data_IF_314230194661
#
_entry.id   IF_314230194661
#
_cell.length_a   1.000
_cell.length_b   1.000
_cell.length_c   1.000
_cell.angle_alpha   90.00
_cell.angle_beta   90.00
_cell.angle_gamma   90.00
#
_symmetry.space_group_name_H-M   'P 1'
#
loop_
_entity.id
_entity.type
_entity.pdbx_description
1 polymer ?
#
# COMPACT_ATOMS: atom_id res chain seq x y z
N UNK A 1 -7.66 20.48 3.28
CA UNK A 1 -6.09 20.31 3.87
C UNK A 1 -5.55 19.11 3.34
N UNK A 2 -4.02 19.71 3.25
CA UNK A 2 -3.09 18.89 3.06
C UNK A 2 -2.20 17.99 4.10
N UNK A 3 -1.55 17.17 4.27
CA UNK A 3 -0.59 16.58 4.94
C UNK A 3 0.93 16.60 4.55
N UNK A 4 1.44 16.89 5.18
CA UNK A 4 3.49 17.10 4.88
C UNK A 4 4.01 16.10 5.92
N UNK A 5 4.59 15.23 5.40
CA UNK A 5 5.21 14.13 6.05
C UNK A 5 7.01 14.76 5.91
N UNK A 6 7.17 14.97 7.65
CA UNK A 6 8.73 15.28 7.69
C UNK A 6 9.32 14.60 8.74
N UNK A 7 10.41 15.09 9.11
CA UNK A 7 11.56 14.12 10.05
C UNK A 7 12.31 12.97 9.65
N UNK A 8 12.83 13.06 11.18
CA UNK A 8 14.28 12.00 10.64
C UNK A 8 13.53 10.50 10.02
N UNK A 9 12.36 10.43 10.65
CA UNK A 9 11.28 8.77 9.98
C UNK A 9 11.01 8.51 8.69
N UNK A 10 11.34 9.57 7.71
CA UNK A 10 10.78 9.81 6.69
C UNK A 10 11.77 9.05 5.86
N UNK A 11 12.96 8.95 6.25
CA UNK A 11 14.59 8.60 5.57
C UNK A 11 14.09 6.86 5.67
N UNK A 12 13.40 6.17 6.69
CA UNK A 12 13.44 4.72 6.81
C UNK A 12 12.17 4.16 6.08
N UNK A 13 11.50 5.42 5.51
CA UNK A 13 10.28 4.83 4.61
C UNK A 13 11.01 4.53 2.94
N UNK A 14 10.49 3.10 2.48
CA UNK A 14 10.59 3.31 1.02
C UNK A 14 9.63 4.09 0.02
N UNK A 15 10.34 3.74 -1.07
CA UNK A 15 8.83 5.05 -1.94
C UNK A 15 7.65 4.32 -2.05
N UNK A 16 7.68 2.97 -1.67
CA UNK A 16 6.56 2.35 -1.64
C UNK A 16 5.03 2.37 -0.62
N UNK A 17 6.19 2.75 0.59
CA UNK A 17 5.53 3.44 2.21
C UNK A 17 4.75 4.66 1.97
N UNK A 18 6.10 5.47 0.97
CA UNK A 18 5.28 6.90 0.76
C UNK A 18 4.10 7.19 0.23
N UNK A 19 4.31 5.93 -1.13
CA UNK A 19 2.94 6.44 -1.99
C UNK A 19 1.97 5.67 -1.46
N UNK A 20 2.09 4.74 -0.46
CA UNK A 20 0.70 4.24 0.62
C UNK A 20 0.23 5.16 1.30
N UNK A 21 1.03 5.86 2.19
CA UNK A 21 0.93 7.00 3.07
C UNK A 21 0.35 8.52 2.53
N UNK A 22 0.55 8.46 0.96
CA UNK A 22 0.70 9.58 0.23
C UNK A 22 -0.98 9.54 -0.33
N UNK A 23 -1.24 8.11 -0.86
CA UNK A 23 -2.64 7.78 -1.19
C UNK A 23 -3.56 7.82 0.22
N UNK A 24 -3.26 6.99 1.04
CA UNK A 24 -4.12 7.27 2.16
C UNK A 24 -4.19 8.53 2.96
N UNK A 25 -3.84 9.50 2.25
CA UNK A 25 -4.06 10.90 3.33
C UNK A 25 -5.74 11.22 2.75
N UNK A 26 -6.12 10.48 1.98
CA UNK A 26 -8.07 11.01 1.78
C UNK A 26 -8.70 10.31 3.05
N UNK A 27 -7.80 9.16 3.73
CA UNK A 27 -8.98 8.10 4.35
C UNK A 27 -8.65 9.42 5.70
N UNK A 28 -7.56 9.56 6.12
CA UNK A 28 -7.68 11.37 7.21
C UNK A 28 -8.35 11.91 6.72
N UNK A 29 -9.16 12.20 5.79
CA UNK A 29 -9.57 13.67 5.22
C UNK A 29 -8.81 14.75 4.77
N UNK A 30 -7.87 14.21 4.42
CA UNK A 30 -6.75 15.59 3.35
C UNK A 30 -7.01 15.18 1.93
N UNK A 31 -6.41 16.07 1.44
CA UNK A 31 -6.53 16.35 -0.30
C UNK A 31 -5.49 15.79 -0.96
N UNK A 32 -4.43 15.56 -0.09
CA UNK A 32 -3.12 14.89 -0.31
C UNK A 32 -2.06 14.40 0.40
N UNK A 33 -0.78 13.74 0.40
CA UNK A 33 -0.14 13.85 1.58
C UNK A 33 1.16 13.50 0.40
N UNK A 34 2.32 14.82 1.76
CA UNK A 34 3.51 15.48 0.63
C UNK A 34 4.49 14.82 1.39
N UNK A 35 5.83 14.40 0.38
CA UNK A 35 6.81 14.48 1.06
C UNK A 35 7.26 15.04 0.91
N UNK A 36 9.28 15.25 1.49
CA UNK A 36 10.16 15.72 1.10
C UNK A 36 10.72 15.06 -0.40
N UNK A 37 11.84 15.66 -1.24
CA UNK A 37 12.53 15.62 -2.15
C UNK A 37 13.69 15.35 -2.33
N UNK A 38 13.85 13.99 -1.37
CA UNK A 38 15.43 13.37 -0.91
C UNK A 38 15.92 12.62 -1.60
N UNK A 39 17.24 12.09 -1.32
CA UNK A 39 17.84 11.58 -2.36
C UNK A 39 17.12 9.80 -2.61
N UNK A 40 16.42 9.68 -1.87
CA UNK A 40 15.40 8.32 -2.39
C UNK A 40 14.53 9.11 -3.35
N UNK A 41 13.55 9.89 -3.06
CA UNK A 41 12.51 9.97 -4.63
C UNK A 41 13.44 10.59 -5.38
N UNK A 42 14.65 11.35 -5.24
CA UNK A 42 15.43 11.82 -6.84
C UNK A 42 15.64 10.17 -7.15
N UNK A 43 16.10 9.47 -6.17
CA UNK A 43 17.00 8.16 -7.15
C UNK A 43 15.61 7.66 -7.82
N UNK A 44 14.36 7.27 -7.78
CA UNK A 44 13.56 6.66 -7.67
C UNK A 44 13.12 7.72 -9.16
N UNK A 45 12.98 8.74 -8.63
CA UNK A 45 12.54 9.56 -10.65
C UNK A 45 13.40 9.54 -11.35
N UNK A 46 14.50 9.55 -10.91
CA UNK A 46 15.92 9.40 -12.29
C UNK A 46 15.93 7.72 -13.12
N UNK A 47 15.02 7.67 -12.52
CA UNK A 47 14.84 5.72 -13.22
C UNK A 47 13.28 6.11 -13.85
N UNK A 48 12.31 6.46 -13.21
CA UNK A 48 10.89 6.88 -14.11
C UNK A 48 10.72 7.98 -14.69
N UNK A 49 11.14 9.01 -14.05
CA UNK A 49 10.99 10.09 -15.13
C UNK A 49 12.04 10.93 -15.86
N UNK A 50 11.56 11.00 -17.41
CA UNK A 50 12.39 11.41 -18.40
C UNK A 50 11.89 12.89 -18.49
N UNK A 51 11.69 13.80 -17.84
CA UNK A 51 10.83 14.95 -17.75
C UNK A 51 11.45 15.75 -16.81
N UNK A 52 11.59 17.05 -16.82
CA UNK A 52 11.83 17.95 -16.12
C UNK A 52 10.79 18.21 -14.79
N UNK A 53 11.34 18.24 -13.91
CA UNK A 53 10.36 18.52 -12.81
C UNK A 53 10.96 19.61 -11.65
N UNK A 54 10.27 20.28 -10.83
CA UNK A 54 10.51 21.24 -10.21
C UNK A 54 9.96 20.70 -8.60
N UNK A 55 10.96 20.65 -7.80
CA UNK A 55 11.41 20.67 -6.24
C UNK A 55 10.27 21.92 -6.00
N UNK A 56 9.46 21.31 -4.64
CA UNK A 56 8.68 22.42 -3.89
C UNK A 56 8.88 22.19 -2.36
N UNK A 57 9.11 23.26 -1.70
CA UNK A 57 9.05 22.94 -0.64
C UNK A 57 8.48 23.65 0.60
N UNK A 58 7.93 23.36 1.68
CA UNK A 58 7.67 24.39 2.73
C UNK A 58 8.61 26.14 2.67
N UNK A 59 8.06 26.85 2.85
CA UNK A 59 8.82 28.27 2.91
C UNK A 59 9.13 28.55 4.66
N UNK A 60 9.60 28.96 4.94
CA UNK A 60 10.80 28.86 6.13
C UNK A 60 9.61 29.56 7.14
N UNK A 61 9.09 30.32 7.38
CA UNK A 61 7.74 30.80 7.84
C UNK A 61 6.65 30.18 7.48
N UNK A 62 6.37 29.20 7.20
CA UNK A 62 5.16 28.13 6.79
C UNK A 62 4.41 28.00 7.73
N UNK A 63 3.33 28.28 8.34
CA UNK A 63 2.31 27.85 9.26
C UNK A 63 1.53 26.81 9.31
N UNK A 64 1.68 26.11 9.86
CA UNK A 64 0.46 24.79 10.48
C UNK A 64 -0.22 25.05 11.15
N UNK A 65 -1.36 24.52 10.89
CA UNK A 65 -2.64 23.97 11.33
C UNK A 65 -3.01 23.78 12.92
N UNK A 66 -1.89 21.99 12.65
CA UNK A 66 -1.73 21.11 13.50
C UNK A 66 -0.27 20.81 13.12
N UNK A 67 -0.03 20.02 13.88
CA UNK A 67 1.40 19.18 14.21
C UNK A 67 1.01 17.97 14.64
N UNK A 68 1.10 16.80 14.14
CA UNK A 68 1.02 15.29 15.11
C UNK A 68 2.54 14.81 14.97
N UNK A 69 2.81 13.97 15.78
CA UNK A 69 4.13 13.54 16.18
C UNK A 69 4.04 11.96 16.11
N UNK A 70 4.58 11.14 15.35
CA UNK A 70 4.14 9.58 14.77
C UNK A 70 5.13 8.54 15.49
N UNK A 71 5.98 8.03 16.11
CA UNK A 71 7.25 7.54 16.58
C UNK A 71 6.87 6.40 15.62
N UNK A 72 7.89 6.11 14.51
CA UNK A 72 7.64 4.81 14.12
C UNK A 72 7.97 3.77 14.39
N UNK A 73 9.01 3.56 15.85
CA UNK A 73 9.12 2.45 16.64
C UNK A 73 7.80 1.69 17.10
N UNK A 74 7.15 2.62 17.45
CA UNK A 74 5.80 2.18 18.14
C UNK A 74 4.86 1.96 17.26
N UNK A 75 4.60 1.83 15.88
CA UNK A 75 4.04 1.69 15.25
C UNK A 75 3.82 0.26 14.85
N UNK A 76 2.64 -0.71 15.49
CA UNK A 76 2.48 -2.17 14.90
C UNK A 76 1.45 -2.47 14.05
N UNK A 77 1.25 -3.18 13.58
CA UNK A 77 0.75 -4.25 12.46
C UNK A 77 -0.70 -4.48 12.40
N UNK A 78 -1.72 -3.59 12.22
CA UNK A 78 -2.90 -2.96 12.25
C UNK A 78 -4.10 -3.14 10.97
N UNK A 79 -5.07 -3.46 11.42
CA UNK A 79 -6.52 -3.61 10.25
C UNK A 79 -6.97 -2.89 10.78
N UNK A 80 -8.24 -2.62 9.58
CA UNK A 80 -9.14 -1.50 9.87
C UNK A 80 -10.64 -2.52 9.76
N UNK A 81 -11.76 -2.64 10.75
CA UNK A 81 -12.54 -3.19 10.56
C UNK A 81 -13.87 -2.19 9.69
N UNK A 82 -14.95 -2.96 9.35
CA UNK A 82 -16.09 -1.78 8.48
C UNK A 82 -16.56 -0.81 9.46
N UNK A 83 -17.32 0.28 9.39
CA UNK A 83 -16.89 0.85 7.79
C UNK A 83 -16.48 1.89 7.56
N UNK A 84 -15.40 2.30 8.65
CA UNK A 84 -14.20 3.50 8.65
C UNK A 84 -13.07 2.90 9.12
N UNK A 85 -12.23 3.84 8.04
CA UNK A 85 -10.67 3.37 8.21
C UNK A 85 -10.41 3.46 9.78
N UNK A 86 -10.94 4.77 10.51
CA UNK A 86 -10.69 4.67 11.76
C UNK A 86 -11.10 3.32 12.87
N UNK A 87 -11.46 2.82 12.59
CA UNK A 87 -12.28 1.59 13.21
C UNK A 87 -11.04 0.87 13.14
N UNK A 88 -9.74 0.89 13.82
CA UNK A 88 -8.69 -0.17 13.55
C UNK A 88 -8.39 -0.70 14.79
N UNK A 89 -7.78 -1.54 14.36
CA UNK A 89 -7.41 -2.49 15.76
C UNK A 89 -5.56 -3.35 15.29
N UNK A 90 -4.85 -3.17 16.31
CA UNK A 90 -4.09 -3.98 16.36
C UNK A 90 -4.22 -5.52 16.29
N UNK A 91 -2.97 -6.06 15.30
CA UNK A 91 -2.91 -7.43 14.98
C UNK A 91 -2.86 -8.24 16.38
N UNK A 92 -2.88 -7.64 18.13
CA UNK A 92 -2.72 -8.28 18.80
C UNK A 92 -4.44 -8.39 19.33
N UNK A 93 -4.90 -7.51 18.48
CA UNK A 93 -6.45 -7.31 19.62
C UNK A 93 -6.93 -8.07 18.77
N UNK A 94 -6.93 -8.67 17.60
CA UNK A 94 -7.55 -9.31 16.36
C UNK A 94 -7.35 -10.76 17.09
N UNK A 95 -5.94 -10.88 17.30
CA UNK A 95 -5.93 -12.10 17.86
C UNK A 95 -6.70 -12.69 19.00
N UNK A 96 -7.42 -11.88 19.65
CA UNK A 96 -8.28 -12.47 21.23
C UNK A 96 -9.60 -12.04 20.92
N UNK A 97 -9.76 -11.98 19.38
CA UNK A 97 -11.33 -11.67 18.85
C UNK A 97 -11.62 -13.19 18.58
N UNK A 98 -13.17 -13.31 18.59
CA UNK A 98 -13.29 -14.59 17.60
C UNK A 98 -13.34 -14.58 16.26
N UNK A 99 -12.93 -15.45 16.07
CA UNK A 99 -12.39 -15.61 14.66
C UNK A 99 -13.88 -15.33 13.34
N UNK A 100 -13.06 -14.50 12.85
CA UNK A 100 -14.18 -13.57 11.96
C UNK A 100 -13.89 -14.12 10.52
N UNK A 101 -15.29 -14.79 9.86
CA UNK A 101 -15.04 -15.62 8.58
C UNK A 101 -15.34 -14.15 7.54
N UNK A 102 -14.38 -14.86 7.03
CA UNK A 102 -14.03 -13.91 5.00
C UNK A 102 -14.46 -14.92 4.07
N UNK A 103 -15.35 -14.25 3.25
CA UNK A 103 -15.69 -14.65 2.03
C UNK A 103 -14.79 -14.25 0.99
N UNK A 104 -13.97 -13.25 1.04
CA UNK A 104 -13.19 -13.13 0.12
C UNK A 104 -12.21 -11.63 0.43
N UNK A 105 -10.93 -11.78 -0.42
CA UNK A 105 -9.42 -11.30 -0.12
C UNK A 105 -8.94 -10.62 -1.71
N UNK A 106 -8.56 -8.98 -1.10
CA UNK A 106 -7.80 -8.52 -2.36
C UNK A 106 -6.73 -8.39 -2.26
N UNK A 107 -5.88 -8.71 -2.66
CA UNK A 107 -4.29 -8.21 -2.62
C UNK A 107 -3.83 -7.44 -4.14
N UNK A 108 -3.82 -6.27 -3.51
CA UNK A 108 -2.59 -5.03 -4.37
C UNK A 108 -3.08 -4.03 -4.43
N UNK A 109 -3.56 -3.59 -6.01
CA UNK A 109 -4.29 -2.60 -6.38
C UNK A 109 -3.34 -1.46 -6.49
N UNK A 110 -3.55 -0.33 -6.90
CA UNK A 110 -2.44 0.94 -7.53
C UNK A 110 -1.72 1.32 -6.15
N UNK A 111 -2.41 1.00 -5.29
CA UNK A 111 -1.72 1.34 -3.76
C UNK A 111 -0.85 0.35 -3.07
N UNK A 112 -1.03 -0.76 -3.28
CA UNK A 112 -0.35 -2.31 -2.70
C UNK A 112 -0.12 -3.60 -3.71
N UNK A 113 -0.17 -3.04 -4.65
CA UNK A 113 0.31 -3.81 -5.81
C UNK A 113 1.31 -3.44 -6.53
N UNK A 114 2.41 -3.13 -5.51
CA UNK A 114 3.69 -3.09 -5.88
C UNK A 114 4.49 -4.49 -5.99
N UNK A 115 6.05 -4.58 -6.31
CA UNK A 115 6.46 -5.63 -6.42
C UNK A 115 7.17 -6.23 -4.86
N UNK A 116 7.49 -5.03 -4.24
CA UNK A 116 7.16 -5.48 -2.80
C UNK A 116 6.11 -6.15 -2.35
N UNK A 117 5.15 -5.69 -2.07
CA UNK A 117 3.84 -6.15 -1.98
C UNK A 117 3.69 -7.66 -2.34
N UNK A 118 3.03 -7.71 -3.49
CA UNK A 118 3.24 -8.78 -4.34
C UNK A 118 4.64 -10.06 -3.79
N UNK A 119 5.69 -9.88 -3.62
CA UNK A 119 6.92 -10.48 -3.12
C UNK A 119 6.26 -11.23 -1.78
N UNK A 120 5.84 -10.25 -0.99
CA UNK A 120 5.39 -10.44 0.42
C UNK A 120 4.33 -11.32 0.01
N UNK A 121 3.19 -11.11 -0.74
CA UNK A 121 2.13 -11.83 -0.72
C UNK A 121 2.32 -13.37 -1.17
N UNK A 122 3.43 -13.61 -2.29
CA UNK A 122 3.55 -14.79 -2.67
C UNK A 122 4.35 -15.52 -2.13
N UNK A 123 5.58 -15.34 -1.02
CA UNK A 123 6.22 -15.64 -0.48
C UNK A 123 5.12 -16.12 0.96
N UNK A 124 3.95 -15.91 1.12
CA UNK A 124 3.12 -16.74 2.16
C UNK A 124 1.96 -17.12 1.16
N UNK A 125 1.76 -17.56 0.46
CA UNK A 125 0.75 -18.22 -0.57
C UNK A 125 1.86 -19.62 -0.88
N UNK A 126 3.17 -19.23 -0.88
CA UNK A 126 3.76 -20.51 -1.81
C UNK A 126 4.07 -21.56 -1.25
N UNK A 127 3.37 -22.68 -1.57
CA UNK A 127 2.87 -24.00 -1.25
C UNK A 127 1.73 -23.97 -0.45
N UNK A 128 0.88 -23.26 -0.42
CA UNK A 128 -0.66 -22.81 0.34
C UNK A 128 -1.30 -23.09 -0.57
N UNK A 129 -2.80 -23.46 -0.51
CA UNK A 129 -3.60 -23.85 -0.99
C UNK A 129 -4.42 -22.26 0.09
N UNK A 130 -5.50 -21.66 -1.36
CA UNK A 130 -6.54 -20.88 -0.79
C UNK A 130 -7.82 -22.01 0.16
N UNK A 131 -8.35 -21.62 1.08
CA UNK A 131 -9.84 -22.10 1.16
C UNK A 131 -10.82 -22.48 0.28
N UNK A 132 -11.26 -23.24 0.33
CA UNK A 132 -11.98 -23.55 -1.09
C UNK A 132 -13.63 -22.26 -1.24
N UNK A 133 -13.75 -21.82 0.45
CA UNK A 133 -14.63 -21.23 0.23
C UNK A 133 -14.56 -19.16 0.48
N UNK A 134 -13.39 -19.34 0.09
CA UNK A 134 -12.63 -17.41 0.32
C UNK A 134 -12.28 -17.68 -1.34
N UNK A 135 -12.61 -16.61 -1.97
CA UNK A 135 -11.99 -15.71 -3.55
C UNK A 135 -10.79 -14.88 -3.16
N UNK A 136 -9.66 -15.35 -3.14
CA UNK A 136 -8.52 -14.54 -3.57
C UNK A 136 -8.66 -13.63 -4.93
N UNK A 137 -8.03 -12.80 -4.85
CA UNK A 137 -8.28 -11.69 -5.96
C UNK A 137 -6.51 -10.89 -6.21
N UNK A 138 -5.88 -11.44 -6.91
CA UNK A 138 -4.44 -10.39 -7.18
C UNK A 138 -4.55 -9.54 -8.01
N UNK A 139 -4.04 -8.18 -7.72
CA UNK A 139 -3.98 -6.74 -8.73
C UNK A 139 -3.06 -6.19 -8.87
N UNK A 140 -1.85 -6.77 -9.86
CA UNK A 140 -0.88 -5.46 -9.89
C UNK A 140 -1.38 -3.83 -10.09
N UNK A 141 -0.29 -3.33 -9.47
CA UNK A 141 -0.53 -2.09 -9.71
C UNK A 141 -0.25 -1.12 -11.00
N UNK A 142 0.52 -1.72 -11.80
CA UNK A 142 0.67 -1.04 -13.49
C UNK A 142 0.87 -2.47 -14.03
N UNK A 143 1.14 -1.83 -15.94
CA UNK A 143 1.45 -3.01 -16.51
C UNK A 143 2.82 -3.43 -16.29
N UNK A 144 3.27 -2.88 -16.24
CA UNK A 144 5.13 -2.79 -15.65
C UNK A 144 5.27 -3.98 -14.90
N UNK A 145 4.56 -3.41 -13.64
CA UNK A 145 4.86 -4.70 -12.48
C UNK A 145 4.08 -6.06 -12.52
N UNK A 146 3.02 -6.07 -13.65
CA UNK A 146 2.28 -7.19 -14.34
C UNK A 146 3.41 -8.05 -14.71
N UNK A 147 4.12 -7.30 -16.18
CA UNK A 147 5.45 -8.55 -16.48
C UNK A 147 5.91 -8.50 -15.81
N UNK A 148 6.55 -7.59 -14.79
CA UNK A 148 7.69 -7.79 -13.70
C UNK A 148 7.34 -9.67 -12.92
N UNK A 149 6.24 -9.15 -12.23
CA UNK A 149 5.17 -10.54 -12.11
C UNK A 149 5.50 -12.08 -12.49
N UNK A 150 5.37 -11.58 -14.18
CA UNK A 150 5.50 -12.90 -15.11
C UNK A 150 6.86 -13.54 -14.63
N UNK A 151 7.74 -12.34 -15.39
CA UNK A 151 9.71 -12.78 -15.40
C UNK A 151 10.15 -13.32 -13.87
N UNK A 152 9.35 -12.65 -12.63
CA UNK A 152 10.10 -13.48 -11.41
C UNK A 152 9.11 -14.57 -11.27
N UNK A 153 8.14 -14.96 -11.86
CA UNK A 153 7.36 -16.61 -11.64
C UNK A 153 6.24 -16.63 -10.49
N UNK A 154 5.87 -14.81 -10.25
CA UNK A 154 4.65 -14.88 -8.96
C UNK A 154 3.47 -15.17 -9.51
N UNK A 155 3.31 -15.10 -10.89
CA UNK A 155 1.83 -15.27 -11.56
C UNK A 155 1.35 -16.55 -10.59
N UNK A 156 2.54 -17.83 -11.38
CA UNK A 156 2.63 -18.87 -10.75
C UNK A 156 2.27 -19.41 -9.63
N UNK A 157 3.19 -19.03 -8.66
CA UNK A 157 2.48 -18.98 -6.92
C UNK A 157 1.42 -19.03 -6.87
N UNK A 158 0.93 -17.64 -7.25
CA UNK A 158 -0.67 -17.26 -6.87
C UNK A 158 -1.83 -17.84 -7.97
N UNK A 159 -1.68 -18.68 -9.01
CA UNK A 159 -2.52 -19.63 -9.69
C UNK A 159 -2.62 -20.78 -9.31
N UNK A 160 -1.35 -21.20 -8.49
CA UNK A 160 -1.45 -22.55 -7.53
C UNK A 160 -1.87 -22.61 -6.64
N UNK A 161 -1.71 -21.17 -5.78
CA UNK A 161 -2.64 -21.08 -4.26
C UNK A 161 -4.18 -21.24 -4.57
N UNK A 162 -4.24 -20.96 -5.88
CA UNK A 162 -6.32 -20.78 -6.40
C UNK A 162 -6.27 -19.79 -6.31
N UNK A 163 -5.71 -18.23 -6.59
CA UNK A 163 -5.64 -16.81 -6.71
C UNK A 163 -6.51 -16.92 -8.41
N UNK A 164 -7.46 -15.77 -8.35
CA UNK A 164 -7.54 -14.75 -9.34
C UNK A 164 -6.39 -14.09 -9.78
N UNK A 165 -5.79 -13.89 -10.69
CA UNK A 165 -4.35 -12.67 -11.11
C UNK A 165 -5.05 -11.79 -12.01
N UNK A 166 -5.30 -10.47 -11.99
CA UNK A 166 -6.44 -9.56 -12.80
C UNK A 166 -5.13 -9.00 -13.20
N UNK A 167 -5.62 -7.89 -14.62
CA UNK A 167 -4.91 -7.05 -14.65
C UNK A 167 -4.86 -5.50 -13.63
N UNK A 168 -4.51 -4.75 -13.80
CA UNK A 168 -3.93 -3.17 -12.89
C UNK A 168 -5.86 -2.81 -13.39
N UNK A 169 -6.47 -2.79 -12.38
CA UNK A 169 -7.41 -2.06 -12.48
C UNK A 169 -8.02 -1.73 -11.11
N UNK A 170 -8.98 -0.06 -10.86
CA UNK A 170 -9.09 0.18 -9.48
C UNK A 170 -10.85 -0.45 -9.75
N UNK A 171 -10.97 -1.45 -10.24
CA UNK A 171 -12.81 -2.12 -10.35
C UNK A 171 -12.10 -2.76 -8.79
N UNK A 172 -11.70 -3.63 -8.36
CA UNK A 172 -12.17 -4.35 -6.62
C UNK A 172 -12.27 -2.81 -5.61
N UNK A 173 -11.47 -1.78 -5.52
CA UNK A 173 -11.62 -0.90 -5.32
C UNK A 173 -12.74 0.19 -5.06
N UNK A 174 -13.43 -0.09 -5.65
CA UNK A 174 -14.92 0.72 -6.19
C UNK A 174 -16.36 -0.39 -6.17
N UNK A 175 -15.76 -1.39 -5.64
CA UNK A 175 -17.00 -2.72 -6.02
C UNK A 175 -17.33 -3.25 -7.32
N UNK A 176 -16.63 -2.45 -8.15
CA UNK A 176 -16.89 -3.11 -9.80
C UNK A 176 -16.14 -4.39 -10.77
N UNK A 177 -15.32 -5.24 -9.26
CA UNK A 177 -14.49 -6.24 -10.34
C UNK A 177 -14.90 -7.36 -9.43
N UNK A 178 -15.62 -8.73 -10.01
CA UNK A 178 -15.70 -9.62 -9.15
C UNK A 178 -14.89 -10.49 -9.15
#
# INVERSE_FOLDING_TARGET
KSMEFTGEGVSHLSMDDRFTIANMAIEAGAKNGIFPVDEQTKAYLAEHCKKEYHVYEADEDAVYEDVIEIDLSEVRPTVAFPHLPGNAKTIDEVEAMEPIKIDQVVIGSCTNGRMSDLRKAAAILKGHTVHPDVRVMVVPATQKIYKQCIAEGLLDIFVDAGCAVNTPSCGPCMGGHM
#
